data_IF_694106748299
#
_entry.id   IF_694106748299
#
_cell.length_a   1.000
_cell.length_b   1.000
_cell.length_c   1.000
_cell.angle_alpha   90.00
_cell.angle_beta   90.00
_cell.angle_gamma   90.00
#
_symmetry.space_group_name_H-M   'P 1'
#
loop_
_entity.id
_entity.type
_entity.pdbx_description
1 polymer ?
#
# COMPACT_ATOMS: atom_id res chain seq x y z
N UNK A 1 -26.96 13.63 12.11
CA UNK A 1 -27.27 12.32 12.48
C UNK A 1 -27.00 11.60 10.75
N UNK A 2 -26.26 10.99 9.83
CA UNK A 2 -26.95 10.41 8.32
C UNK A 2 -27.69 9.25 9.29
N UNK A 3 -28.66 9.15 8.44
CA UNK A 3 -29.78 8.13 8.86
C UNK A 3 -29.39 6.95 7.71
N UNK A 4 -28.37 5.51 8.36
CA UNK A 4 -28.37 4.50 7.94
C UNK A 4 -29.39 4.13 7.36
N UNK A 5 -30.47 4.09 7.59
CA UNK A 5 -31.59 3.04 6.78
C UNK A 5 -32.71 3.52 5.81
N UNK A 6 -31.72 5.30 5.60
CA UNK A 6 -32.09 5.87 4.23
C UNK A 6 -31.47 4.61 2.78
N UNK A 7 -32.95 5.08 1.78
CA UNK A 7 -32.76 4.55 0.76
C UNK A 7 -31.58 4.93 0.20
N UNK A 8 -30.72 6.24 -0.03
CA UNK A 8 -29.88 6.37 -0.45
C UNK A 8 -28.67 5.85 0.60
N UNK A 9 -28.17 5.56 1.80
CA UNK A 9 -27.29 4.98 2.31
C UNK A 9 -27.31 3.52 2.06
N UNK A 10 -28.49 2.74 2.02
CA UNK A 10 -28.41 1.60 1.78
C UNK A 10 -27.70 1.44 0.21
N UNK A 11 -28.52 2.17 -0.89
CA UNK A 11 -27.59 2.20 -2.36
C UNK A 11 -26.53 2.44 -2.30
N UNK A 12 -25.67 3.14 -1.14
CA UNK A 12 -24.15 3.28 -1.61
C UNK A 12 -23.50 1.71 -1.05
N UNK A 13 -23.75 1.78 0.31
CA UNK A 13 -23.32 0.87 0.98
C UNK A 13 -23.28 -0.93 0.35
N UNK A 14 -24.18 -0.79 -0.42
CA UNK A 14 -24.55 -2.34 -1.43
C UNK A 14 -23.38 -2.07 -2.81
N UNK A 15 -23.47 -0.95 -3.28
CA UNK A 15 -22.29 -0.65 -4.53
C UNK A 15 -21.37 -0.70 -3.92
N UNK A 16 -20.88 -0.15 -2.57
CA UNK A 16 -19.73 -0.39 -2.01
C UNK A 16 -19.02 -2.16 -1.97
N UNK A 17 -19.85 -2.73 -1.00
CA UNK A 17 -19.74 -4.00 -0.91
C UNK A 17 -19.73 -4.92 -2.52
N UNK A 18 -20.41 -4.40 -3.24
CA UNK A 18 -20.51 -5.24 -4.59
C UNK A 18 -19.11 -4.73 -5.42
N UNK A 19 -18.84 -3.76 -5.48
CA UNK A 19 -17.00 -3.42 -5.61
C UNK A 19 -16.36 -3.90 -5.28
N UNK A 20 -16.08 -4.12 -3.89
CA UNK A 20 -15.21 -4.98 -3.15
C UNK A 20 -15.65 -6.80 -3.44
N UNK A 21 -16.78 -7.26 -3.20
CA UNK A 21 -16.70 -8.44 -3.72
C UNK A 21 -16.44 -8.60 -5.27
N UNK A 22 -16.80 -8.13 -6.34
CA UNK A 22 -16.76 -8.13 -7.64
C UNK A 22 -14.74 -8.09 -7.15
N UNK A 23 -13.85 -7.38 -6.77
CA UNK A 23 -12.61 -7.20 -6.64
C UNK A 23 -11.67 -8.35 -6.12
N UNK A 24 -12.54 -8.62 -4.85
CA UNK A 24 -11.97 -9.71 -4.06
C UNK A 24 -12.36 -11.27 -5.03
N UNK A 25 -13.33 -11.64 -5.30
CA UNK A 25 -13.81 -12.91 -6.29
C UNK A 25 -12.73 -13.22 -7.14
N UNK A 26 -12.65 -11.57 -8.31
CA UNK A 26 -12.09 -11.84 -9.27
C UNK A 26 -11.01 -10.92 -10.07
N UNK A 27 -10.17 -10.82 -9.15
CA UNK A 27 -9.07 -10.39 -8.63
C UNK A 27 -7.66 -10.90 -9.96
N UNK A 28 -8.01 -11.95 -10.73
CA UNK A 28 -7.17 -12.04 -11.63
C UNK A 28 -8.05 -11.58 -13.13
N UNK A 29 -9.11 -11.13 -13.37
CA UNK A 29 -9.92 -10.47 -14.41
C UNK A 29 -9.51 -8.96 -14.67
N UNK A 30 -9.34 -8.15 -13.12
CA UNK A 30 -9.02 -7.40 -12.92
C UNK A 30 -7.00 -7.20 -13.29
N UNK A 31 -6.52 -8.08 -13.00
CA UNK A 31 -4.86 -7.65 -13.11
C UNK A 31 -4.22 -8.57 -14.51
N UNK A 32 -5.29 -8.88 -15.13
CA UNK A 32 -4.64 -9.84 -16.17
C UNK A 32 -4.42 -8.61 -17.59
N UNK A 33 -3.34 -8.75 -18.21
CA UNK A 33 -3.19 -8.06 -19.39
C UNK A 33 -4.20 -8.67 -20.45
N UNK A 34 -4.57 -9.54 -20.43
CA UNK A 34 -5.59 -10.25 -21.92
C UNK A 34 -7.06 -9.39 -21.46
N UNK A 35 -7.53 -9.26 -20.12
CA UNK A 35 -8.22 -8.70 -20.08
C UNK A 35 -8.60 -6.92 -20.50
N UNK A 36 -9.02 -6.69 -22.13
CA UNK A 36 -9.55 -5.78 -22.76
C UNK A 36 -10.23 -5.40 -23.31
N UNK A 37 -10.68 -4.21 -23.15
CA UNK A 37 -11.40 -3.20 -23.37
C UNK A 37 -11.79 -2.15 -24.43
N UNK A 38 -12.46 -2.74 -26.06
CA UNK A 38 -11.87 -1.69 -26.93
C UNK A 38 -12.95 -0.19 -26.00
N UNK A 39 -11.80 1.04 -26.88
CA UNK A 39 -12.17 2.23 -26.31
C UNK A 39 -13.64 2.49 -27.14
N UNK A 40 -13.63 2.76 -28.41
CA UNK A 40 -14.25 2.68 -29.03
C UNK A 40 -14.60 1.76 -30.52
N UNK A 41 -15.77 1.62 -31.33
CA UNK A 41 -16.15 0.91 -32.03
C UNK A 41 -15.20 1.29 -33.50
N UNK A 42 -14.94 2.53 -33.34
CA UNK A 42 -13.83 2.72 -34.79
C UNK A 42 -13.03 2.44 -34.20
N UNK A 43 -12.06 2.80 -33.06
CA UNK A 43 -10.70 2.96 -32.84
C UNK A 43 -10.02 1.22 -32.66
N UNK A 44 -9.09 1.02 -33.40
CA UNK A 44 -8.03 -0.28 -32.97
C UNK A 44 -7.51 -0.31 -31.43
N UNK A 45 -7.65 0.84 -30.94
CA UNK A 45 -6.97 1.09 -29.43
C UNK A 45 -7.86 0.34 -28.36
N UNK A 46 -7.23 -0.98 -27.73
CA UNK A 46 -8.28 -1.59 -26.33
C UNK A 46 -6.83 -1.11 -25.48
N UNK A 47 -7.66 -0.90 -24.28
CA UNK A 47 -7.06 -0.59 -22.86
C UNK A 47 -7.59 -2.05 -22.01
N UNK A 48 -6.65 -1.53 -21.13
CA UNK A 48 -6.86 -2.84 -19.78
C UNK A 48 -8.26 -2.30 -19.29
N UNK A 49 -9.07 -3.34 -18.81
CA UNK A 49 -10.23 -3.43 -18.34
C UNK A 49 -9.34 -2.71 -16.95
N UNK A 50 -8.47 -2.94 -15.89
CA UNK A 50 -8.37 -2.25 -14.96
C UNK A 50 -8.00 -0.47 -15.27
N UNK A 51 -7.12 -0.12 -16.55
CA UNK A 51 -7.38 0.59 -16.91
C UNK A 51 -8.93 1.71 -17.29
N UNK A 52 -9.27 0.61 -17.69
CA UNK A 52 -10.60 1.60 -17.70
C UNK A 52 -11.59 1.97 -16.69
N UNK A 53 -11.49 0.72 -15.93
CA UNK A 53 -12.11 1.03 -14.25
C UNK A 53 -11.74 2.12 -13.45
N UNK A 54 -10.42 2.03 -13.52
CA UNK A 54 -9.58 3.12 -12.75
C UNK A 54 -10.33 4.29 -11.91
N UNK A 55 -10.77 5.65 -13.24
CA UNK A 55 -10.70 6.82 -12.91
C UNK A 55 -12.31 6.34 -12.04
N UNK A 56 -13.13 5.37 -12.13
CA UNK A 56 -14.36 5.32 -11.34
C UNK A 56 -13.94 4.10 -9.61
N UNK A 57 -12.99 3.63 -10.01
CA UNK A 57 -12.68 3.06 -8.29
C UNK A 57 -12.22 4.21 -7.53
N UNK A 58 -10.92 5.17 -8.29
CA UNK A 58 -10.54 6.31 -7.57
C UNK A 58 -11.43 7.09 -7.09
N UNK A 59 -12.72 7.36 -7.82
CA UNK A 59 -13.76 8.27 -7.61
C UNK A 59 -14.23 7.86 -6.47
N UNK A 60 -14.62 6.47 -6.72
CA UNK A 60 -15.34 6.01 -5.52
C UNK A 60 -14.77 5.80 -3.92
N UNK A 61 -13.23 5.82 -3.76
CA UNK A 61 -12.59 6.04 -2.70
C UNK A 61 -12.48 6.93 -2.42
N UNK A 62 -12.09 8.07 -3.50
CA UNK A 62 -11.63 9.76 -2.94
C UNK A 62 -13.24 10.29 -1.89
N UNK A 63 -14.36 9.86 -2.56
CA UNK A 63 -15.88 10.55 -2.12
C UNK A 63 -16.24 9.62 -0.93
N UNK A 64 -15.59 8.47 -0.73
CA UNK A 64 -16.08 7.44 0.96
C UNK A 64 -14.93 7.26 1.61
N UNK A 65 -14.17 7.54 1.44
CA UNK A 65 -12.83 6.88 2.32
C UNK A 65 -12.75 7.64 3.36
N UNK A 66 -12.91 8.69 3.74
CA UNK A 66 -12.89 9.43 4.52
C UNK A 66 -14.12 9.50 5.75
N UNK A 67 -15.01 8.72 5.40
CA UNK A 67 -16.18 8.68 5.59
C UNK A 67 -16.81 8.51 7.10
N UNK A 68 -17.58 9.21 7.81
CA UNK A 68 -17.60 9.45 9.52
C UNK A 68 -18.69 8.27 9.76
N UNK A 69 -19.06 7.69 8.68
CA UNK A 69 -20.40 6.43 9.02
C UNK A 69 -19.12 5.27 9.15
N UNK A 70 -19.56 4.57 9.89
CA UNK A 70 -18.36 3.37 10.37
C UNK A 70 -18.61 2.18 9.15
N UNK A 71 -19.64 1.98 9.14
CA UNK A 71 -19.50 0.78 7.73
C UNK A 71 -19.10 0.98 6.13
N UNK A 72 -19.87 2.77 5.80
CA UNK A 72 -18.89 3.27 4.89
C UNK A 72 -17.39 3.07 4.64
N UNK A 73 -17.09 3.71 6.07
CA UNK A 73 -15.53 3.74 5.97
C UNK A 73 -15.07 2.21 6.03
N UNK A 74 -15.60 1.62 6.52
CA UNK A 74 -14.69 -0.14 6.74
C UNK A 74 -14.88 -0.76 5.43
N UNK A 75 -15.77 -0.54 4.09
CA UNK A 75 -15.83 -1.77 3.37
C UNK A 75 -14.99 -0.47 2.27
N UNK A 76 -14.71 0.72 2.25
CA UNK A 76 -14.35 1.88 1.49
C UNK A 76 -12.54 1.26 1.74
N UNK A 77 -11.83 1.44 2.71
CA UNK A 77 -11.10 0.12 3.58
C UNK A 77 -10.75 -0.80 3.33
N UNK A 78 -11.21 -1.63 3.28
CA UNK A 78 -11.22 -3.04 2.23
C UNK A 78 -10.83 -2.86 1.18
N UNK A 79 -11.55 -2.29 0.04
CA UNK A 79 -11.45 -2.10 -1.23
C UNK A 79 -9.87 -1.28 -1.12
N UNK A 80 -9.63 -0.81 -0.56
CA UNK A 80 -8.55 0.13 -0.77
C UNK A 80 -7.49 -0.79 -0.03
N UNK A 81 -7.46 -1.87 0.75
CA UNK A 81 -6.53 -3.40 1.11
C UNK A 81 -6.50 -3.85 -0.31
N UNK A 82 -7.52 -4.70 -1.36
CA UNK A 82 -7.45 -5.21 -1.97
C UNK A 82 -6.56 -4.39 -3.00
N UNK A 83 -6.97 -3.12 -3.42
CA UNK A 83 -5.54 -2.53 -4.22
C UNK A 83 -4.54 -2.59 -3.64
N UNK A 84 -4.27 -2.26 -2.47
CA UNK A 84 -2.92 -2.40 -1.92
C UNK A 84 -2.31 -3.43 -2.19
N UNK A 85 -3.02 -4.48 -1.63
CA UNK A 85 -3.06 -6.28 -2.14
C UNK A 85 -2.32 -6.74 -3.26
N UNK A 86 -2.89 -6.45 -4.30
CA UNK A 86 -3.09 -6.91 -5.61
C UNK A 86 -2.73 -6.10 -6.63
N UNK A 87 -2.94 -4.90 -6.47
CA UNK A 87 -2.67 -3.93 -7.84
C UNK A 87 -1.46 -2.81 -7.55
N UNK A 88 -0.70 -2.72 -6.65
CA UNK A 88 0.23 -1.77 -6.28
C UNK A 88 1.22 -1.59 -7.31
N UNK A 89 1.35 -2.04 -8.33
CA UNK A 89 2.44 -1.61 -9.76
C UNK A 89 1.55 -0.90 -10.51
N UNK A 90 0.41 -1.02 -10.73
CA UNK A 90 -1.12 -0.82 -11.78
C UNK A 90 -1.58 0.54 -11.03
N UNK A 91 -1.76 0.88 -9.89
CA UNK A 91 -2.42 1.84 -9.48
C UNK A 91 -1.44 2.86 -8.59
N UNK A 92 0.29 2.76 -8.94
CA UNK A 92 1.40 3.41 -7.96
C UNK A 92 0.85 5.12 -7.46
N UNK A 93 0.13 5.67 -8.31
CA UNK A 93 0.78 6.85 -8.12
C UNK A 93 -1.05 7.54 -7.38
N UNK A 94 -1.67 6.52 -7.55
CA UNK A 94 -3.10 6.46 -7.17
C UNK A 94 -3.18 6.32 -5.82
N UNK A 95 -2.56 5.12 -5.15
CA UNK A 95 -2.48 4.30 -4.07
C UNK A 95 -1.54 5.45 -3.31
N UNK A 96 -0.38 6.16 -3.92
CA UNK A 96 0.25 7.11 -3.06
C UNK A 96 -0.74 8.41 -2.55
N UNK A 97 -1.17 8.50 -3.45
CA UNK A 97 -2.45 9.81 -3.01
C UNK A 97 -3.11 9.46 -2.24
N UNK A 98 -4.29 8.59 -2.19
CA UNK A 98 -4.84 7.62 -0.81
C UNK A 98 -4.41 7.49 0.48
N UNK A 99 -3.17 7.13 0.60
CA UNK A 99 -2.47 6.59 1.82
C UNK A 99 -1.95 8.05 2.48
N UNK A 100 -1.21 8.67 1.21
CA UNK A 100 -1.12 10.69 2.25
C UNK A 100 -2.37 11.03 2.57
N UNK A 101 -3.17 11.55 1.76
CA UNK A 101 -4.11 12.44 1.99
C UNK A 101 -5.36 11.82 2.32
N UNK A 102 -5.74 10.51 2.53
CA UNK A 102 -6.22 9.88 3.52
C UNK A 102 -6.63 9.01 4.53
N UNK A 103 -5.71 8.10 4.68
CA UNK A 103 -5.38 7.22 5.74
C UNK A 103 -4.27 7.74 6.87
N UNK A 104 -3.13 7.25 6.44
CA UNK A 104 -2.11 8.45 7.03
C UNK A 104 -2.62 9.67 7.26
N UNK A 105 -3.55 10.87 6.93
CA UNK A 105 -3.54 11.64 7.51
C UNK A 105 -4.90 11.72 8.40
N UNK A 106 -5.72 10.77 8.46
CA UNK A 106 -6.79 10.31 9.77
C UNK A 106 -5.98 9.52 10.64
N UNK A 107 -4.90 8.90 10.59
CA UNK A 107 -3.73 8.49 11.94
C UNK A 107 -2.88 10.03 12.21
N UNK A 108 -2.27 10.60 11.91
CA UNK A 108 -1.56 12.06 12.27
C UNK A 108 -2.94 12.84 12.83
N UNK A 109 -3.71 13.28 12.42
CA UNK A 109 -4.99 13.95 12.82
C UNK A 109 -5.11 14.01 14.65
N UNK A 110 -5.23 14.46 15.23
CA UNK A 110 -5.50 14.34 16.25
C UNK A 110 -7.32 13.92 16.30
N UNK A 111 -8.29 14.78 15.85
CA UNK A 111 -9.15 14.67 16.16
C UNK A 111 -10.05 13.53 15.12
N UNK A 112 -9.57 12.87 14.15
CA UNK A 112 -10.01 11.60 13.27
C UNK A 112 -11.06 10.80 14.14
N UNK A 113 -11.70 10.38 14.17
CA UNK A 113 -12.84 9.49 15.16
C UNK A 113 -11.87 8.13 15.34
N UNK A 114 -11.88 7.83 16.42
CA UNK A 114 -11.07 6.62 17.45
C UNK A 114 -11.36 5.58 15.87
N UNK A 115 -12.70 4.88 15.82
CA UNK A 115 -13.04 3.96 14.85
C UNK A 115 -12.41 3.57 13.77
N UNK A 116 -11.90 5.18 12.73
CA UNK A 116 -11.37 5.32 11.53
C UNK A 116 -9.83 4.81 11.69
N UNK A 117 -9.24 5.50 13.18
CA UNK A 117 -7.83 4.80 13.44
C UNK A 117 -7.50 3.59 13.05
N UNK A 118 -8.58 2.78 14.27
CA UNK A 118 -8.66 1.58 14.81
C UNK A 118 -8.56 0.52 13.34
N UNK A 119 -9.62 0.65 12.51
CA UNK A 119 -9.76 -0.25 11.74
C UNK A 119 -8.45 0.41 10.59
N UNK A 120 -8.09 1.22 10.32
CA UNK A 120 -6.65 1.64 9.45
C UNK A 120 -5.50 0.74 10.19
N UNK A 121 -5.27 0.84 11.25
CA UNK A 121 -4.44 0.21 12.08
C UNK A 121 -4.44 -1.59 11.81
N UNK A 122 -5.68 -1.97 11.97
CA UNK A 122 -5.83 -3.35 11.61
C UNK A 122 -5.70 -3.63 10.21
N UNK A 123 -5.41 -3.21 9.35
CA UNK A 123 -5.07 -3.16 8.04
C UNK A 123 -3.66 -2.57 7.96
N UNK A 124 -2.89 -2.01 8.60
CA UNK A 124 -1.15 -1.61 8.48
C UNK A 124 -0.86 -3.13 9.41
N UNK A 125 -1.43 -3.93 10.44
CA UNK A 125 -1.58 -5.18 11.46
C UNK A 125 -1.40 -6.18 10.05
N UNK A 126 -2.29 -6.14 9.13
CA UNK A 126 -2.32 -6.94 8.15
C UNK A 126 -1.22 -6.83 7.03
N UNK A 127 -0.61 -5.42 6.90
CA UNK A 127 0.15 -5.27 5.54
C UNK A 127 1.45 -5.69 6.22
N UNK A 128 1.60 -5.47 7.65
CA UNK A 128 3.23 -5.49 8.65
C UNK A 128 3.09 -6.93 8.34
N UNK A 129 2.62 -8.23 8.04
CA UNK A 129 3.14 -9.90 7.76
C UNK A 129 3.44 -9.69 6.76
N UNK A 130 3.35 -8.67 5.67
CA UNK A 130 3.10 -9.31 4.18
C UNK A 130 5.07 -8.76 3.68
N UNK A 131 5.83 -9.27 3.83
CA UNK A 131 7.32 -8.69 3.54
C UNK A 131 7.44 -8.73 2.47
N UNK A 132 6.50 -8.81 1.31
CA UNK A 132 6.93 -8.38 -0.07
C UNK A 132 6.25 -7.24 -0.55
N UNK A 133 5.05 -6.90 0.42
CA UNK A 133 4.37 -5.58 -0.05
C UNK A 133 4.92 -4.59 0.75
N UNK A 134 5.69 -5.02 1.86
CA UNK A 134 6.64 -3.91 3.23
C UNK A 134 7.77 -3.65 2.06
N UNK A 135 8.77 -4.55 1.44
CA UNK A 135 9.90 -4.16 0.61
C UNK A 135 9.03 -2.99 -0.49
N UNK A 136 8.37 -3.51 -1.35
CA UNK A 136 7.66 -2.85 -2.19
C UNK A 136 6.85 -1.73 -1.97
N UNK A 137 6.58 -1.38 -1.21
CA UNK A 137 6.25 -0.07 -0.29
C UNK A 137 7.47 0.80 -0.45
N UNK A 138 8.62 0.17 0.08
CA UNK A 138 9.45 1.24 0.05
C UNK A 138 10.15 1.27 -1.39
N UNK A 139 10.27 0.07 -1.57
CA UNK A 139 10.85 0.44 -3.69
C UNK A 139 10.28 1.31 -3.76
N UNK A 140 8.84 1.33 -4.31
CA UNK A 140 7.82 2.47 -4.79
C UNK A 140 7.90 3.71 -4.55
N UNK A 141 7.71 4.11 -2.98
CA UNK A 141 7.48 5.35 -2.46
C UNK A 141 8.62 6.26 -1.69
N UNK A 142 9.90 5.30 -1.27
CA UNK A 142 10.83 5.74 -0.70
C UNK A 142 11.81 5.74 -1.47
N UNK A 143 12.26 4.59 -2.27
CA UNK A 143 13.21 4.72 -3.34
C UNK A 143 13.15 5.40 -4.69
N UNK A 144 11.98 5.76 -4.86
CA UNK A 144 11.16 6.52 -6.55
C UNK A 144 11.25 7.61 -6.59
N UNK A 145 12.37 8.23 -6.99
CA UNK A 145 12.97 9.63 -7.15
C UNK A 145 11.11 10.67 -7.65
N UNK A 146 10.52 9.83 -8.30
CA UNK A 146 9.40 10.47 -8.81
C UNK A 146 8.13 10.67 -7.85
N UNK A 147 8.57 9.80 -6.96
CA UNK A 147 7.53 9.40 -5.94
C UNK A 147 7.50 10.72 -5.42
N UNK A 148 5.90 11.11 -4.95
CA UNK A 148 5.72 12.45 -3.88
C UNK A 148 5.95 12.42 -2.72
N UNK A 149 6.20 11.50 -2.02
CA UNK A 149 6.22 11.04 -0.33
C UNK A 149 7.17 10.04 -0.23
N UNK A 150 7.96 9.64 0.97
CA UNK A 150 8.42 8.82 1.54
C UNK A 150 7.46 7.99 2.51
N UNK A 151 6.48 7.18 1.63
CA UNK A 151 5.26 6.48 2.23
C UNK A 151 5.19 5.41 3.34
N UNK A 152 6.46 4.83 3.06
CA UNK A 152 7.19 3.54 4.21
C UNK A 152 7.59 4.08 5.54
N UNK A 153 8.51 5.70 5.40
CA UNK A 153 8.94 5.95 6.24
C UNK A 153 7.96 6.84 7.29
N UNK A 154 6.66 7.41 6.63
CA UNK A 154 6.05 7.88 7.14
C UNK A 154 4.78 6.95 8.46
N UNK A 155 4.46 5.84 7.26
CA UNK A 155 3.80 4.16 7.95
C UNK A 155 5.01 4.01 9.33
N UNK A 156 6.14 3.89 9.09
CA UNK A 156 6.84 3.62 10.60
C UNK A 156 6.58 5.00 11.60
N UNK A 157 6.70 6.31 11.04
CA UNK A 157 6.80 7.36 11.77
C UNK A 157 5.16 7.49 12.90
N UNK A 158 4.32 7.31 11.77
CA UNK A 158 2.99 6.95 12.59
C UNK A 158 2.44 6.11 13.70
N UNK A 159 3.17 4.43 13.22
CA UNK A 159 3.38 4.09 13.69
C UNK A 159 3.88 3.85 15.75
N UNK A 160 5.24 4.22 15.59
CA UNK A 160 6.19 4.82 16.54
C UNK A 160 5.58 5.98 17.48
N UNK A 161 4.70 6.97 16.88
CA UNK A 161 4.09 7.81 17.61
C UNK A 161 2.99 7.44 18.68
N UNK A 162 2.17 6.38 18.08
CA UNK A 162 1.15 5.42 18.72
C UNK A 162 1.65 4.80 20.29
N UNK A 163 2.79 4.02 19.23
CA UNK A 163 3.87 3.72 20.63
C UNK A 163 4.25 4.25 21.56
N UNK A 164 4.73 5.09 21.30
CA UNK A 164 5.73 6.43 22.30
C UNK A 164 4.64 7.01 23.37
N UNK A 165 3.05 6.95 22.94
CA UNK A 165 2.06 7.96 23.56
C UNK A 165 2.35 7.84 24.58
N UNK A 166 1.70 8.58 25.62
CA UNK A 166 1.72 8.00 27.38
C UNK A 166 0.53 7.80 27.56
N UNK A 167 0.09 6.53 28.26
CA UNK A 167 -1.13 6.49 28.38
C UNK A 167 -1.08 5.87 30.21
N UNK A 168 -2.13 6.38 31.00
CA UNK A 168 -2.38 6.12 31.98
C UNK A 168 -2.50 4.58 32.38
N UNK A 169 -1.23 4.26 33.04
CA UNK A 169 -1.27 2.61 33.05
C UNK A 169 -2.69 2.24 34.45
N UNK A 170 -3.74 1.89 33.99
CA UNK A 170 -4.38 1.41 34.66
C UNK A 170 -5.47 0.32 34.43
N UNK A 171 -4.97 -0.75 35.24
CA UNK A 171 -5.70 -2.45 34.64
C UNK A 171 -5.10 -3.03 33.88
N UNK A 172 -4.13 -3.47 34.07
CA UNK A 172 -3.21 -4.05 32.51
C UNK A 172 -3.74 -5.43 32.00
N UNK A 173 -4.27 -6.09 33.21
CA UNK A 173 -4.40 -7.42 33.40
C UNK A 173 -5.39 -7.86 32.46
N UNK A 174 -6.50 -6.86 32.65
CA UNK A 174 -8.14 -6.83 32.13
C UNK A 174 -8.10 -6.63 30.37
N UNK A 175 -7.20 -5.96 29.89
CA UNK A 175 -7.04 -5.91 28.68
C UNK A 175 -6.64 -6.85 27.97
N UNK A 176 -5.78 -7.96 28.36
CA UNK A 176 -5.26 -8.80 27.80
C UNK A 176 -5.94 -10.17 28.08
N UNK A 177 -6.83 -10.26 28.26
CA UNK A 177 -8.20 -11.30 28.25
C UNK A 177 -8.73 -10.88 27.15
N UNK A 178 -9.53 -9.64 27.61
CA UNK A 178 -10.68 -9.41 26.44
C UNK A 178 -10.22 -9.33 24.66
N UNK A 179 -8.30 -9.31 24.52
CA UNK A 179 -7.95 -9.00 23.07
C UNK A 179 -7.92 -10.92 22.73
N UNK A 180 -8.16 -11.43 22.92
CA UNK A 180 -8.18 -13.03 22.89
C UNK A 180 -9.39 -13.27 22.34
N UNK A 181 -9.84 -12.62 23.05
CA UNK A 181 -11.91 -12.44 21.96
C UNK A 181 -12.14 -12.13 21.00
N UNK A 182 -11.45 -11.19 20.53
CA UNK A 182 -11.60 -10.00 19.82
C UNK A 182 -11.35 -10.69 18.36
N UNK A 183 -10.58 -11.37 17.52
CA UNK A 183 -10.42 -11.95 16.27
C UNK A 183 -12.17 -12.06 15.29
N UNK A 184 -13.04 -11.70 15.19
CA UNK A 184 -14.30 -12.04 14.79
C UNK A 184 -14.24 -10.93 13.69
N UNK A 185 -12.71 -11.40 12.33
CA UNK A 185 -13.09 -10.89 11.17
C UNK A 185 -14.30 -11.25 10.28
N UNK A 186 -15.60 -9.99 9.87
CA UNK A 186 -16.32 -9.81 9.81
C UNK A 186 -16.91 -11.12 8.18
N UNK A 187 -17.47 -11.99 8.42
CA UNK A 187 -17.10 -13.33 7.39
C UNK A 187 -17.47 -13.16 5.71
N UNK A 188 -17.76 -11.33 5.23
CA UNK A 188 -18.14 -11.04 4.13
C UNK A 188 -17.01 -11.33 3.60
N UNK A 189 -15.47 -10.72 4.56
CA UNK A 189 -13.95 -10.94 3.94
C UNK A 189 -13.80 -11.78 3.21
N UNK A 190 -14.25 -13.02 3.40
CA UNK A 190 -13.19 -14.23 2.58
C UNK A 190 -14.03 -14.79 1.14
N UNK A 191 -12.71 -14.92 0.69
CA UNK A 191 -13.51 -15.21 -0.63
C UNK A 191 -14.86 -16.43 -1.03
N UNK A 192 -15.41 -16.15 -1.77
CA UNK A 192 -16.35 -17.43 -2.03
C UNK A 192 -18.08 -16.52 -1.04
N UNK A 193 -17.88 -15.41 -0.16
CA UNK A 193 -19.06 -14.94 0.34
C UNK A 193 -19.66 -14.46 0.08
N UNK A 194 -20.84 -14.11 0.29
CA UNK A 194 -22.05 -13.52 -0.11
C UNK A 194 -21.99 -11.82 0.25
N UNK A 195 -22.39 -10.51 -0.17
CA UNK A 195 -22.22 -9.43 0.60
C UNK A 195 -22.99 -9.34 1.54
N UNK A 196 -23.11 -8.62 3.14
CA UNK A 196 -23.50 -8.85 4.35
C UNK A 196 -24.59 -8.64 3.92
N UNK A 197 -26.32 -8.72 4.53
CA UNK A 197 -27.62 -8.29 4.02
C UNK A 197 -27.93 -7.01 4.75
N UNK A 198 -27.95 -6.23 4.04
CA UNK A 198 -28.43 -4.86 4.16
C UNK A 198 -30.18 -4.33 4.57
N UNK A 199 -30.67 -5.57 4.52
CA UNK A 199 -31.99 -5.08 5.59
C UNK A 199 -32.27 -3.76 6.57
N UNK A 200 -33.59 -3.48 6.38
CA UNK A 200 -33.30 -2.52 7.78
C UNK A 200 -33.34 -3.22 9.18
N UNK A 201 -33.88 -4.29 8.97
CA UNK A 201 -33.57 -5.24 10.44
C UNK A 201 -32.33 -5.59 10.78
N UNK A 202 -30.99 -5.90 9.45
CA UNK A 202 -29.92 -6.45 9.79
C UNK A 202 -29.36 -4.98 10.38
N UNK A 203 -29.75 -4.20 9.70
CA UNK A 203 -28.47 -2.70 10.44
C UNK A 203 -28.88 -2.40 11.76
N UNK A 204 -29.75 -2.98 12.58
CA UNK A 204 -30.23 -2.80 13.42
C UNK A 204 -29.48 -3.28 14.65
N UNK A 205 -28.88 -4.57 14.27
CA UNK A 205 -28.08 -5.08 15.16
C UNK A 205 -26.36 -5.10 15.30
N UNK A 206 -26.26 -3.83 15.71
CA UNK A 206 -25.46 -3.45 16.73
C UNK A 206 -25.73 -3.36 17.63
N UNK A 207 -25.46 -5.09 18.46
CA UNK A 207 -24.75 -4.97 19.73
C UNK A 207 -24.61 -3.61 20.87
N UNK A 208 -24.51 -2.98 21.58
CA UNK A 208 -24.92 -1.97 22.13
C UNK A 208 -23.26 -2.77 22.66
N UNK A 209 -21.70 -1.91 22.55
CA UNK A 209 -20.49 -2.47 23.05
C UNK A 209 -21.21 -2.31 24.46
N UNK A 210 -20.60 -4.02 24.85
CA UNK A 210 -20.41 -4.03 26.08
C UNK A 210 -19.13 -3.11 26.42
N UNK A 211 -19.51 -2.32 28.07
CA UNK A 211 -18.69 -1.49 28.06
C UNK A 211 -17.12 -1.90 28.38
N UNK A 212 -16.32 -1.66 27.56
CA UNK A 212 -15.02 -2.24 26.86
C UNK A 212 -13.89 -1.30 28.21
N UNK A 213 -13.92 -1.79 29.66
CA UNK A 213 -13.29 -1.58 30.76
C UNK A 213 -11.64 -1.42 30.29
N UNK A 214 -11.09 -1.21 29.28
CA UNK A 214 -9.61 -0.87 28.76
C UNK A 214 -9.91 0.78 28.17
N UNK A 215 -8.93 1.49 28.02
CA UNK A 215 -9.06 2.66 27.80
C UNK A 215 -8.61 2.32 26.34
N UNK A 216 -9.27 2.73 25.19
CA UNK A 216 -8.72 2.73 23.95
C UNK A 216 -7.35 3.50 23.02
N UNK A 217 -7.05 4.15 23.99
CA UNK A 217 -5.55 4.66 23.57
C UNK A 217 -4.92 2.93 24.13
N UNK A 218 -4.68 2.49 25.07
CA UNK A 218 -3.83 0.94 25.21
C UNK A 218 -3.83 0.53 24.27
N UNK A 219 -5.41 0.13 23.74
CA UNK A 219 -5.53 -0.71 22.41
C UNK A 219 -4.70 -0.28 21.43
N UNK A 220 -4.91 0.88 21.02
CA UNK A 220 -4.10 1.45 19.74
C UNK A 220 -2.26 1.61 19.74
N UNK A 221 -2.32 1.63 21.11
CA UNK A 221 -0.40 1.56 21.72
C UNK A 221 -0.31 0.07 21.65
N UNK A 222 -0.92 -0.96 21.67
CA UNK A 222 -0.72 -2.33 21.40
C UNK A 222 -1.14 -2.65 20.16
N UNK A 223 -1.70 -2.43 19.38
CA UNK A 223 -1.62 -2.58 17.62
C UNK A 223 -0.65 -2.39 17.50
N UNK A 224 -0.17 -0.81 17.63
CA UNK A 224 0.81 -0.38 17.06
C UNK A 224 1.97 -0.91 17.17
N UNK A 225 2.40 -1.69 18.90
CA UNK A 225 3.32 -1.93 19.04
C UNK A 225 3.74 -3.43 18.22
N UNK A 226 2.32 -4.27 17.84
CA UNK A 226 2.21 -5.44 17.17
C UNK A 226 2.75 -5.01 15.76
N UNK A 227 2.08 -4.26 15.04
CA UNK A 227 2.71 -3.95 13.97
C UNK A 227 4.20 -3.62 13.60
N UNK A 228 4.91 -2.93 14.48
CA UNK A 228 6.30 -2.73 14.58
C UNK A 228 7.34 -4.01 14.68
N UNK A 229 7.10 -4.79 15.57
CA UNK A 229 6.90 -6.25 15.81
C UNK A 229 7.34 -7.26 14.44
N UNK A 230 5.75 -6.83 14.28
CA UNK A 230 5.39 -8.15 12.64
C UNK A 230 6.20 -7.44 11.82
N UNK A 231 6.34 -6.06 11.35
CA UNK A 231 6.93 -5.57 10.38
C UNK A 231 8.46 -6.27 10.48
N UNK A 232 9.03 -6.29 11.63
CA UNK A 232 10.47 -6.65 12.16
C UNK A 232 10.67 -7.93 11.80
N UNK A 233 9.96 -8.65 12.03
CA UNK A 233 9.73 -10.10 11.80
C UNK A 233 9.76 -10.73 10.43
N UNK A 234 8.71 -10.13 9.68
CA UNK A 234 8.57 -10.15 8.19
C UNK A 234 9.90 -9.68 7.39
N UNK A 235 10.36 -8.58 7.73
CA UNK A 235 11.67 -8.46 6.94
C UNK A 235 12.82 -9.53 7.17
N UNK A 236 12.68 -9.89 8.61
CA UNK A 236 13.61 -10.46 8.60
C UNK A 236 13.72 -12.22 7.92
N UNK A 237 12.13 -12.30 8.23
CA UNK A 237 11.75 -13.53 7.17
C UNK A 237 12.47 -13.59 5.51
N UNK A 238 12.22 -12.57 4.99
CA UNK A 238 12.31 -11.70 4.06
C UNK A 238 13.98 -11.72 3.80
N UNK A 239 14.54 -11.26 4.37
CA UNK A 239 16.69 -10.95 4.17
C UNK A 239 16.71 -12.35 4.59
N UNK A 240 16.15 -13.62 5.47
CA UNK A 240 16.78 -14.60 5.71
C UNK A 240 16.52 -16.10 4.72
N UNK A 241 15.70 -15.58 3.81
CA UNK A 241 14.99 -16.50 2.35
C UNK A 241 15.96 -16.48 1.50
N UNK A 242 16.65 -14.84 1.31
CA UNK A 242 17.94 -14.71 0.54
C UNK A 242 19.12 -15.23 0.52
N UNK A 243 19.29 -15.88 1.29
CA UNK A 243 20.93 -16.48 1.98
C UNK A 243 20.77 -17.52 1.74
N UNK A 244 20.85 -18.62 0.79
CA UNK A 244 21.30 -19.34 0.40
C UNK A 244 22.55 -20.06 1.27
N UNK A 245 22.27 -21.26 2.71
CA UNK A 245 23.16 -20.94 3.27
C UNK A 245 24.32 -21.84 2.59
N UNK A 246 25.33 -20.89 2.63
CA UNK A 246 26.73 -21.65 2.03
C UNK A 246 27.29 -22.72 3.38
N UNK A 247 26.89 -24.07 2.67
CA UNK A 247 27.12 -24.71 3.72
C UNK A 247 28.76 -25.21 3.52
N UNK A 248 29.81 -24.39 4.28
CA UNK A 248 30.71 -25.12 3.96
C UNK A 248 31.16 -26.63 3.52
N UNK A 249 31.29 -26.96 2.82
CA UNK A 249 31.61 -27.99 1.85
C UNK A 249 33.08 -28.21 1.94
N UNK A 250 33.94 -28.63 2.86
CA UNK A 250 35.11 -29.27 3.22
C UNK A 250 35.71 -29.94 1.46
N UNK A 251 36.68 -29.49 1.26
CA UNK A 251 37.60 -30.65 0.57
C UNK A 251 37.17 -31.94 0.57
N UNK A 252 36.91 -32.98 -0.38
CA UNK A 252 37.71 -34.15 -0.85
C UNK A 252 37.23 -34.28 -2.06
N UNK A 253 38.62 -34.82 -2.94
CA UNK A 253 38.95 -35.47 -4.03
C UNK A 253 38.08 -36.77 -4.36
N UNK A 254 37.47 -36.61 -5.93
CA UNK A 254 37.69 -38.25 -6.64
C UNK A 254 36.62 -37.93 -7.89
N UNK A 255 36.95 -37.36 -9.03
CA UNK A 255 37.01 -38.41 -10.22
C UNK A 255 35.31 -37.85 -10.90
N UNK A 256 35.61 -37.58 -11.93
CA UNK A 256 34.42 -37.13 -13.28
C UNK A 256 34.32 -39.15 -13.40
N UNK A 257 32.80 -39.31 -14.08
CA UNK A 257 32.21 -39.88 -14.94
C UNK A 257 31.05 -39.59 -15.30
N UNK A 258 30.56 -39.17 -17.01
CA UNK A 258 29.41 -39.22 -17.25
C UNK A 258 28.56 -40.56 -17.19
N UNK A 259 26.86 -40.89 -17.22
CA UNK A 259 26.35 -41.32 -18.59
C UNK A 259 24.97 -41.40 -18.01
N UNK A 260 24.79 -41.10 -18.82
CA UNK A 260 22.60 -41.22 -19.43
C UNK A 260 21.92 -42.62 -19.02
N UNK A 261 20.41 -43.00 -18.61
CA UNK A 261 19.70 -43.01 -19.21
C UNK A 261 18.64 -43.22 -18.09
N UNK A 262 17.72 -42.91 -18.23
CA UNK A 262 15.63 -43.19 -18.49
C UNK A 262 15.42 -44.30 -17.60
N UNK A 263 14.39 -43.61 -16.93
CA UNK A 263 13.18 -44.16 -16.65
C UNK A 263 12.82 -45.29 -15.73
N UNK A 264 11.53 -45.28 -15.12
CA UNK A 264 10.27 -44.67 -14.72
C UNK A 264 9.34 -45.88 -13.46
N UNK A 265 8.98 -44.89 -12.76
CA UNK A 265 7.76 -46.03 -12.03
C UNK A 265 6.68 -44.57 -11.53
N UNK A 266 5.80 -44.40 -12.04
CA UNK A 266 4.14 -44.32 -12.04
C UNK A 266 3.89 -43.91 -10.37
N UNK A 267 3.11 -42.63 -10.98
CA UNK A 267 1.68 -41.92 -10.52
C UNK A 267 1.16 -42.02 -9.53
N UNK A 268 0.88 -41.09 -8.64
CA UNK A 268 -0.49 -40.83 -8.09
C UNK A 268 -0.90 -39.03 -7.70
N UNK A 269 -1.86 -38.65 -8.09
CA UNK A 269 -2.03 -37.44 -8.21
C UNK A 269 -2.37 -36.38 -7.43
N UNK A 270 -1.59 -35.00 -7.33
CA UNK A 270 -2.14 -33.80 -6.45
C UNK A 270 -1.59 -32.87 -7.14
N UNK A 271 -3.03 -32.28 -7.80
CA UNK A 271 -3.26 -30.86 -8.74
C UNK A 271 -2.65 -29.85 -7.67
N UNK A 272 -1.85 -29.59 -7.43
CA UNK A 272 -1.38 -28.20 -6.80
C UNK A 272 -0.40 -27.55 -7.91
N UNK A 273 -1.82 -26.76 -9.43
CA UNK A 273 -1.10 -25.94 -10.10
C UNK A 273 0.13 -25.03 -9.33
N UNK A 274 1.27 -24.64 -9.90
CA UNK A 274 2.33 -24.13 -10.29
C UNK A 274 1.93 -23.39 -11.15
N UNK A 275 1.33 -22.64 -11.25
CA UNK A 275 1.02 -21.23 -12.47
C UNK A 275 2.82 -20.94 -13.17
N UNK A 276 2.88 -21.18 -14.36
CA UNK A 276 4.47 -20.71 -15.11
C UNK A 276 3.96 -19.39 -14.95
N UNK A 277 4.61 -18.32 -14.82
CA UNK A 277 4.91 -16.96 -15.76
C UNK A 277 4.75 -17.19 -16.88
N UNK A 278 4.03 -16.99 -18.13
CA UNK A 278 4.22 -16.61 -19.05
C UNK A 278 5.21 -15.64 -20.01
N UNK A 279 6.22 -16.73 -20.43
CA UNK A 279 7.46 -16.10 -21.31
C UNK A 279 6.58 -15.71 -22.62
N UNK A 280 7.09 -14.88 -23.08
CA UNK A 280 6.07 -13.86 -24.31
C UNK A 280 7.54 -13.47 -24.76
N UNK A 281 7.49 -14.38 -26.11
CA UNK A 281 8.92 -14.26 -27.05
C UNK A 281 8.80 -12.99 -28.33
N UNK A 282 9.68 -12.28 -28.34
CA UNK A 282 9.72 -10.82 -28.95
C UNK A 282 9.37 -10.70 -29.73
N UNK A 283 8.66 -9.93 -30.47
CA UNK A 283 7.98 -9.28 -31.59
C UNK A 283 6.99 -8.15 -31.79
N UNK A 284 7.68 -7.06 -31.23
CA UNK A 284 6.49 -5.90 -31.10
C UNK A 284 6.60 -4.70 -30.58
N UNK A 285 6.94 -3.57 -30.72
CA UNK A 285 6.97 -1.88 -30.33
C UNK A 285 6.12 -1.87 -29.33
N UNK A 286 6.30 -1.82 -28.05
CA UNK A 286 5.17 -0.44 -26.85
C UNK A 286 5.96 -0.90 -25.52
N UNK A 287 5.96 -0.01 -24.89
CA UNK A 287 6.64 0.54 -23.41
C UNK A 287 6.07 -0.05 -22.85
N UNK A 288 6.57 -1.38 -22.32
CA UNK A 288 6.50 -1.65 -20.59
C UNK A 288 7.96 -2.16 -20.03
N UNK A 289 8.76 -1.40 -19.46
CA UNK A 289 10.06 -1.21 -19.18
C UNK A 289 9.14 -2.29 -17.63
N UNK A 290 9.64 -3.79 -17.96
CA UNK A 290 10.18 -4.56 -16.49
C UNK A 290 11.55 -4.22 -16.53
N UNK A 291 11.69 -3.86 -15.30
CA UNK A 291 12.76 -3.51 -14.04
C UNK A 291 13.62 -4.40 -15.17
N UNK A 292 14.93 -3.95 -15.72
CA UNK A 292 16.04 -4.41 -16.16
C UNK A 292 16.62 -5.31 -14.68
N UNK A 293 17.02 -6.86 -14.86
CA UNK A 293 17.59 -7.32 -13.84
C UNK A 293 19.42 -6.44 -13.66
N UNK A 294 18.99 -5.54 -13.37
CA UNK A 294 20.39 -4.68 -12.90
C UNK A 294 20.47 -5.41 -11.08
N UNK A 295 21.79 -5.63 -10.90
CA UNK A 295 21.65 -6.25 -9.84
C UNK A 295 21.61 -5.31 -8.60
N UNK A 296 20.76 -5.37 -7.38
CA UNK A 296 20.41 -4.52 -6.46
C UNK A 296 21.48 -3.83 -5.74
N UNK A 297 21.87 -3.14 -6.75
CA UNK A 297 23.40 -2.37 -5.55
C UNK A 297 22.79 -1.76 -4.70
N UNK A 298 23.10 -1.84 -3.04
CA UNK A 298 22.29 -1.28 -2.18
C UNK A 298 22.54 0.18 -2.12
N UNK A 299 24.34 0.55 -2.51
CA UNK A 299 24.31 1.57 -2.48
C UNK A 299 23.54 2.59 -3.70
N UNK A 300 23.14 1.90 -4.75
CA UNK A 300 22.48 2.98 -5.45
C UNK A 300 20.94 3.09 -5.19
N UNK A 301 20.43 2.21 -4.27
CA UNK A 301 18.49 2.69 -3.59
C UNK A 301 19.27 3.79 -2.77
N UNK A 302 20.37 3.41 -1.65
CA UNK A 302 20.74 3.96 -0.73
C UNK A 302 21.35 6.04 -1.47
N UNK A 303 21.97 5.87 -2.21
CA UNK A 303 22.29 6.95 -3.50
C UNK A 303 20.71 7.97 -3.75
N UNK A 304 19.92 6.81 -3.98
CA UNK A 304 18.72 7.51 -4.65
C UNK A 304 17.90 8.12 -3.97
N UNK A 305 17.48 7.46 -2.47
CA UNK A 305 16.97 7.78 -1.29
C UNK A 305 17.62 9.37 -0.95
N UNK A 306 19.01 9.15 -0.66
CA UNK A 306 19.34 10.03 0.17
C UNK A 306 19.24 11.60 -1.09
N UNK A 307 19.63 11.53 -2.10
CA UNK A 307 19.39 12.90 -3.51
C UNK A 307 17.54 12.84 -3.22
N UNK A 308 16.47 12.24 -2.80
CA UNK A 308 15.35 12.20 -2.91
C UNK A 308 15.10 13.48 -1.34
N UNK A 309 15.82 12.79 -0.30
CA UNK A 309 16.14 13.71 0.91
C UNK A 309 16.39 14.86 0.87
N UNK A 310 17.59 15.07 0.00
CA UNK A 310 18.03 16.48 -0.38
C UNK A 310 17.37 17.58 -1.33
N UNK A 311 16.35 16.75 -1.70
CA UNK A 311 15.60 17.66 -2.84
C UNK A 311 14.37 18.01 -1.82
N UNK A 312 13.98 16.85 -1.00
CA UNK A 312 12.88 17.43 -0.37
C UNK A 312 12.88 18.49 0.58
N UNK A 313 14.37 18.28 0.94
CA UNK A 313 14.86 19.47 2.31
C UNK A 313 14.74 20.69 1.16
N UNK A 314 15.64 20.93 0.15
CA UNK A 314 15.69 21.78 -0.58
C UNK A 314 14.52 22.63 -0.98
N UNK A 315 13.07 21.80 -1.70
CA UNK A 315 12.12 22.72 -1.62
C UNK A 315 11.56 23.10 -0.46
N UNK A 316 11.63 22.38 0.67
CA UNK A 316 10.66 23.05 1.89
C UNK A 316 11.81 24.15 2.45
N UNK A 317 13.19 24.49 2.37
CA UNK A 317 13.49 25.87 2.24
C UNK A 317 13.83 26.60 1.31
N UNK A 318 13.21 26.67 0.13
CA UNK A 318 12.39 27.31 -0.79
C UNK A 318 11.44 27.86 -0.86
N UNK A 319 10.11 26.59 -0.36
CA UNK A 319 8.93 27.29 0.44
C UNK A 319 8.97 27.95 1.39
N UNK A 320 10.03 28.22 2.43
CA UNK A 320 10.19 29.17 3.49
C UNK A 320 11.05 30.12 3.22
N UNK A 321 12.08 30.08 2.44
CA UNK A 321 12.96 30.83 1.93
C UNK A 321 12.95 31.12 0.57
N UNK A 322 12.54 31.39 -0.29
CA UNK A 322 12.91 31.07 -2.11
C UNK A 322 14.26 31.31 -2.78
N UNK A 323 14.70 32.50 -2.28
CA UNK A 323 16.15 32.65 -2.39
C UNK A 323 17.05 32.14 -1.83
N UNK A 324 16.68 31.20 -0.45
CA UNK A 324 18.04 30.47 -0.05
C UNK A 324 17.84 29.07 -0.33
N UNK A 325 16.85 28.94 -0.70
CA UNK A 325 16.15 27.35 -1.38
C UNK A 325 16.33 27.34 -3.01
N UNK A 326 16.48 28.39 -3.63
CA UNK A 326 17.45 28.40 -4.79
C UNK A 326 18.48 28.17 -4.92
N UNK A 327 19.39 28.76 -4.01
CA UNK A 327 20.84 28.77 -3.70
C UNK A 327 21.15 27.34 -3.64
N UNK A 328 20.28 26.63 -2.32
CA UNK A 328 20.40 24.96 -2.20
C UNK A 328 20.92 23.93 -3.36
N UNK A 329 19.43 24.54 -4.09
CA UNK A 329 19.01 23.58 -5.17
C UNK A 329 19.86 23.54 -6.43
N UNK A 330 20.94 24.61 -6.79
CA UNK A 330 22.13 24.90 -6.94
C UNK A 330 23.28 24.20 -6.81
N UNK A 331 23.18 24.68 -5.37
CA UNK A 331 24.83 23.60 -5.06
C UNK A 331 24.56 22.30 -5.01
N UNK A 332 23.63 21.45 -4.57
CA UNK A 332 22.90 19.99 -4.31
C UNK A 332 22.82 19.46 -6.19
N UNK A 333 22.96 20.39 -7.34
CA UNK A 333 23.12 20.12 -8.71
C UNK A 333 21.36 19.55 -9.12
N UNK A 334 20.30 19.86 -8.29
CA UNK A 334 19.16 19.70 -9.15
C UNK A 334 18.45 20.68 -9.81
N UNK A 335 19.26 22.07 -10.01
CA UNK A 335 19.35 22.94 -10.77
C UNK A 335 20.79 22.72 -11.63
N UNK A 336 20.63 22.55 -12.86
CA UNK A 336 22.02 22.75 -13.69
C UNK A 336 22.78 23.97 -13.43
N UNK A 337 22.38 24.96 -13.94
CA UNK A 337 23.37 26.19 -14.03
C UNK A 337 22.33 27.43 -13.37
N UNK A 338 23.01 28.25 -13.29
CA UNK A 338 22.41 29.67 -12.01
C UNK A 338 22.09 30.41 -13.31
N UNK A 339 21.43 30.07 -14.52
CA UNK A 339 20.64 30.56 -15.72
C UNK A 339 19.52 31.02 -15.20
N UNK A 340 19.23 32.42 -15.32
CA UNK A 340 18.00 32.46 -15.34
C UNK A 340 16.84 31.54 -16.37
N UNK A 341 17.61 30.73 -17.41
CA UNK A 341 16.16 29.93 -18.08
C UNK A 341 16.22 28.17 -17.38
N UNK A 342 17.25 28.14 -16.72
CA UNK A 342 17.20 26.50 -16.05
C UNK A 342 16.61 26.88 -14.68
N UNK A 343 16.55 28.12 -13.96
CA UNK A 343 15.48 28.69 -13.14
C UNK A 343 14.61 28.43 -13.02
N UNK A 344 14.08 28.70 -14.34
CA UNK A 344 12.54 28.92 -14.83
C UNK A 344 12.00 27.66 -15.04
N UNK A 345 12.73 26.83 -15.50
CA UNK A 345 12.53 25.43 -15.96
C UNK A 345 12.15 24.68 -14.94
N UNK A 346 12.61 24.78 -13.89
CA UNK A 346 12.98 23.81 -12.49
C UNK A 346 12.07 24.41 -11.88
N UNK A 347 10.94 25.42 -11.93
CA UNK A 347 10.51 26.31 -10.75
C UNK A 347 8.86 26.06 -11.74
N UNK A 348 8.95 25.66 -13.09
CA UNK A 348 7.79 25.90 -13.67
C UNK A 348 7.23 24.36 -14.07
N UNK A 349 9.02 23.38 -13.78
CA UNK A 349 8.62 21.77 -13.99
C UNK A 349 8.07 21.43 -12.54
N UNK A 350 8.25 21.69 -11.38
CA UNK A 350 8.39 21.37 -9.82
C UNK A 350 7.07 21.73 -9.26
N UNK A 351 5.86 20.91 -9.11
CA UNK A 351 4.51 21.15 -8.40
C UNK A 351 4.53 21.34 -7.08
N UNK A 352 5.38 20.97 -6.44
CA UNK A 352 5.75 20.57 -5.38
C UNK A 352 6.11 22.14 -4.64
N UNK A 353 6.68 23.33 -5.28
CA UNK A 353 7.07 24.69 -5.12
C UNK A 353 6.07 25.21 -4.61
N UNK A 354 5.99 26.38 -3.68
CA UNK A 354 4.57 27.25 -3.19
C UNK A 354 4.92 28.31 -4.60
N UNK A 355 3.38 28.39 -4.87
CA UNK A 355 3.40 29.58 -5.95
C UNK A 355 3.11 30.59 -5.38
N UNK A 356 3.25 31.10 -3.91
CA UNK A 356 3.31 32.03 -3.45
C UNK A 356 4.91 32.12 -3.31
N UNK A 357 5.48 31.27 -2.95
CA UNK A 357 7.58 31.43 -3.26
C UNK A 357 7.47 31.56 -4.13
N UNK A 358 7.00 31.37 -5.41
CA UNK A 358 7.16 31.15 -7.00
C UNK A 358 7.10 32.69 -6.99
N UNK A 359 6.17 33.28 -6.57
CA UNK A 359 6.20 34.96 -6.50
C UNK A 359 6.72 36.11 -6.24
N UNK A 360 7.49 35.90 -4.76
CA UNK A 360 8.46 36.24 -4.36
C UNK A 360 9.61 36.43 -4.62
N UNK A 361 9.98 35.27 -5.18
CA UNK A 361 11.50 35.20 -5.91
C UNK A 361 11.76 35.76 -7.41
#
# INVERSE_FOLDING_TARGET
QLDIKSQNMRSKLLSLHLIHHLINNHIAVFTSPLATIRNSASSADSMTLLHAIRPHLCLSLSRNGSSSVPKVFEVCCEIFWLMLKYMRVMLKKELEVFLKEIYLAILERRNSPAFQKQYFMEILERLSGDSRALVEIYLNYDCDRTALENIFQNLIEQISRFVIMPVPVMGQHTFQESRVKSSNTPDWHQRGTLPPNLTTASLTSSVAPSVQNGSPELAMKYHALDCLVEILRSLDSWSSQRLPSSTNGTHDDVSRKSMENYRESIDAPSFAAALPSPYIDSGGTGTGRSTPAVEDDPNEIEKARQRKAALSHAIQQFNFKPKRGIKLLLKDGFIRSDSPKDIANFLLRNDRLDKAGIGEY
#
